data_IF_609265581378
#
_entry.id   IF_609265581378
#
_cell.length_a   1.000
_cell.length_b   1.000
_cell.length_c   1.000
_cell.angle_alpha   90.00
_cell.angle_beta   90.00
_cell.angle_gamma   90.00
#
_symmetry.space_group_name_H-M   'P 1'
#
loop_
_entity.id
_entity.type
_entity.pdbx_description
1 polymer ?
#
# COMPACT_ATOMS: atom_id res chain seq x y z
N UNK A 1 -10.58 20.65 4.21
CA UNK A 1 -11.88 19.21 3.47
C UNK A 1 -11.17 18.26 3.83
N UNK A 2 -11.73 17.25 4.97
CA UNK A 2 -11.44 16.20 5.09
C UNK A 2 -12.14 15.22 4.50
N UNK A 3 -11.31 13.89 4.04
CA UNK A 3 -12.48 12.52 3.20
C UNK A 3 -12.12 11.48 4.16
N UNK A 4 -13.42 11.04 4.66
CA UNK A 4 -13.23 9.10 4.89
C UNK A 4 -12.86 8.12 3.07
N UNK A 5 -12.15 6.78 3.86
CA UNK A 5 -11.91 6.43 3.01
C UNK A 5 -12.28 5.03 3.84
N UNK A 6 -13.34 4.31 2.95
CA UNK A 6 -13.84 2.99 3.55
C UNK A 6 -12.89 2.27 2.52
N UNK A 7 -12.76 0.45 2.97
CA UNK A 7 -11.86 -0.25 2.29
C UNK A 7 -13.15 -0.50 1.50
N UNK A 8 -12.47 -1.24 0.46
CA UNK A 8 -13.16 -2.24 -0.67
C UNK A 8 -12.62 -3.60 -0.64
N UNK A 9 -11.60 -3.98 0.09
CA UNK A 9 -11.13 -5.31 0.23
C UNK A 9 -9.76 -4.83 1.21
N UNK A 10 -9.26 -5.99 1.58
CA UNK A 10 -8.74 -6.24 2.39
C UNK A 10 -7.33 -7.53 1.77
N UNK A 11 -5.85 -6.89 2.06
CA UNK A 11 -4.51 -7.69 1.69
C UNK A 11 -4.38 -8.41 2.77
N UNK A 12 -4.19 -10.27 2.16
CA UNK A 12 -3.41 -11.28 2.27
C UNK A 12 -1.95 -11.67 2.37
N UNK A 13 -1.34 -12.17 3.10
CA UNK A 13 -0.24 -12.66 2.23
C UNK A 13 0.66 -13.62 3.57
N UNK A 14 1.46 -13.87 3.19
CA UNK A 14 2.23 -14.51 4.32
C UNK A 14 3.47 -13.68 5.29
N UNK A 15 3.30 -12.80 5.00
CA UNK A 15 4.12 -11.73 6.12
C UNK A 15 3.52 -11.33 6.93
N UNK A 16 4.05 -11.83 8.09
CA UNK A 16 3.55 -11.11 9.65
C UNK A 16 3.89 -9.80 9.75
N UNK A 17 5.48 -9.98 9.73
CA UNK A 17 6.37 -8.71 10.26
C UNK A 17 6.51 -7.20 8.92
N UNK A 18 6.44 -5.79 9.84
CA UNK A 18 6.72 -5.18 9.16
C UNK A 18 7.96 -4.53 8.86
N UNK A 19 8.32 -4.76 7.69
CA UNK A 19 9.48 -4.63 6.90
C UNK A 19 9.30 -4.20 5.43
N UNK A 20 9.93 -3.36 5.25
CA UNK A 20 10.05 -1.87 4.00
C UNK A 20 10.43 -3.14 2.30
N UNK A 21 11.33 -3.94 2.45
CA UNK A 21 11.99 -4.19 1.44
C UNK A 21 11.71 -5.86 0.92
N UNK A 22 11.82 -6.32 0.09
CA UNK A 22 12.15 -7.47 -0.82
C UNK A 22 9.95 -8.11 -0.82
N UNK A 23 9.66 -7.31 -1.34
CA UNK A 23 8.35 -7.65 -1.54
C UNK A 23 7.76 -8.34 -2.91
N UNK A 24 8.74 -8.07 -3.93
CA UNK A 24 8.25 -8.32 -5.19
C UNK A 24 8.38 -10.27 -5.49
N UNK A 25 8.61 -11.33 -4.14
CA UNK A 25 8.46 -12.19 -4.05
C UNK A 25 6.85 -12.93 -3.38
N UNK A 26 6.23 -11.57 -2.91
CA UNK A 26 5.19 -12.63 -2.14
C UNK A 26 4.07 -11.89 -2.81
N UNK A 27 3.50 -13.17 -3.35
CA UNK A 27 2.52 -13.73 -3.53
C UNK A 27 1.33 -13.06 -2.72
N UNK A 28 0.44 -12.12 -2.76
CA UNK A 28 -0.88 -11.67 -2.12
C UNK A 28 -2.04 -11.72 -2.64
N UNK A 29 -3.16 -11.72 -2.03
CA UNK A 29 -4.54 -12.01 -2.53
C UNK A 29 -5.19 -10.70 -1.81
N UNK A 30 -6.08 -10.00 -2.74
CA UNK A 30 -7.03 -8.99 -2.25
C UNK A 30 -8.45 -10.08 -1.88
N UNK A 31 -8.58 -9.74 -0.93
CA UNK A 31 -10.35 -10.17 -0.52
C UNK A 31 -11.18 -9.37 -0.46
N UNK A 32 -11.96 -9.10 -1.38
CA UNK A 32 -13.15 -8.14 -1.36
C UNK A 32 -13.75 -8.13 -0.25
N UNK A 33 -14.41 -6.95 0.18
CA UNK A 33 -15.26 -6.71 1.03
C UNK A 33 -16.83 -6.91 0.77
N UNK A 34 -18.24 -7.81 1.39
CA UNK A 34 -19.25 -8.21 0.96
C UNK A 34 -19.84 -7.47 0.40
N UNK A 35 -20.06 -5.87 0.63
CA UNK A 35 -20.69 -4.89 -0.29
C UNK A 35 -20.02 -4.69 -1.27
N UNK A 36 -19.13 -5.00 -1.85
CA UNK A 36 -18.64 -4.91 -3.33
C UNK A 36 -18.66 -6.32 -4.05
N UNK A 37 -19.68 -5.49 -4.88
CA UNK A 37 -20.07 -6.98 -6.10
C UNK A 37 -18.81 -7.08 -7.04
N UNK A 38 -18.64 -8.50 -7.60
CA UNK A 38 -17.71 -8.97 -8.32
C UNK A 38 -18.07 -8.81 -9.87
N UNK A 39 -18.74 -8.03 -10.41
CA UNK A 39 -19.16 -7.62 -10.98
C UNK A 39 -18.02 -6.43 -11.22
N UNK A 40 -17.79 -5.71 -10.43
CA UNK A 40 -17.17 -4.04 -10.06
C UNK A 40 -15.54 -4.31 -11.18
N UNK A 41 -15.26 -6.11 -11.23
CA UNK A 41 -13.85 -6.01 -11.58
C UNK A 41 -14.18 -6.91 -12.69
N UNK A 42 -15.24 -6.98 -13.62
CA UNK A 42 -15.30 -7.18 -14.98
C UNK A 42 -14.25 -6.52 -15.62
N UNK A 43 -13.97 -7.52 -16.71
CA UNK A 43 -12.82 -7.50 -17.47
C UNK A 43 -11.29 -6.96 -17.07
N UNK A 44 -11.12 -7.11 -15.39
CA UNK A 44 -10.12 -7.17 -14.97
C UNK A 44 -8.74 -8.24 -15.18
N UNK A 45 -9.21 -9.05 -15.86
CA UNK A 45 -8.61 -10.19 -16.34
C UNK A 45 -7.78 -10.13 -17.81
N UNK A 46 -8.61 -9.28 -18.70
CA UNK A 46 -7.59 -8.30 -19.58
C UNK A 46 -6.98 -7.63 -19.39
N UNK A 47 -6.34 -7.52 -18.03
CA UNK A 47 -4.98 -6.87 -17.77
C UNK A 47 -4.22 -7.79 -17.42
N UNK A 48 -2.33 -7.44 -17.74
CA UNK A 48 -1.89 -8.16 -17.14
C UNK A 48 -0.98 -7.66 -15.12
N UNK A 49 -1.28 -5.83 -15.47
CA UNK A 49 -0.53 -5.34 -14.44
C UNK A 49 -2.23 -4.81 -13.45
N UNK A 50 -1.72 -4.77 -12.19
CA UNK A 50 -2.48 -3.97 -11.50
C UNK A 50 -1.89 -2.69 -10.50
N UNK A 51 -2.89 -1.50 -10.82
CA UNK A 51 -2.34 -0.23 -9.46
C UNK A 51 -2.69 -0.91 -8.34
N UNK A 52 -2.27 -1.20 -7.06
CA UNK A 52 -3.61 -0.96 -6.29
C UNK A 52 -2.94 0.06 -5.13
N UNK A 53 -3.95 1.08 -5.09
CA UNK A 53 -3.92 2.03 -3.89
C UNK A 53 -4.04 1.19 -2.38
N UNK A 54 -3.22 1.36 -1.43
CA UNK A 54 -3.70 0.62 -0.06
C UNK A 54 -3.53 1.21 0.72
N UNK A 55 -4.18 1.30 2.03
CA UNK A 55 -4.03 2.18 3.36
C UNK A 55 -2.65 1.07 4.48
N UNK A 56 -1.33 2.05 4.82
CA UNK A 56 -0.94 1.41 6.04
C UNK A 56 -1.61 1.04 7.20
N UNK A 57 -2.33 0.09 7.26
CA UNK A 57 -3.11 0.37 8.65
C UNK A 57 -2.29 0.12 9.99
N UNK A 58 -1.27 -0.02 9.70
CA UNK A 58 -0.31 -0.65 10.97
C UNK A 58 0.62 0.74 11.39
N UNK A 59 0.54 1.95 10.25
CA UNK A 59 1.36 2.58 10.77
C UNK A 59 0.46 3.52 12.15
N UNK A 60 0.79 3.40 13.19
CA UNK A 60 0.44 4.59 14.28
C UNK A 60 0.36 6.30 14.15
N UNK A 61 -0.60 6.91 14.22
CA UNK A 61 -0.33 8.26 13.74
C UNK A 61 0.46 9.40 14.49
N UNK A 62 0.82 8.82 15.80
CA UNK A 62 1.84 9.32 16.21
C UNK A 62 3.24 9.33 15.58
N UNK A 63 3.30 8.21 14.69
CA UNK A 63 4.56 7.98 14.05
C UNK A 63 4.95 9.07 12.55
N UNK A 64 3.67 9.75 12.35
CA UNK A 64 3.16 10.03 10.71
C UNK A 64 4.40 12.34 10.70
N UNK A 65 5.25 11.73 9.54
CA UNK A 65 6.18 12.93 10.03
C UNK A 65 5.72 13.84 8.61
N UNK A 66 5.88 14.87 8.76
CA UNK A 66 5.06 16.01 7.75
C UNK A 66 6.71 16.74 7.06
N UNK A 67 7.98 16.55 7.87
CA UNK A 67 9.11 16.73 7.75
C UNK A 67 10.02 15.78 6.74
N UNK A 68 11.28 16.76 6.54
CA UNK A 68 12.60 15.97 5.76
C UNK A 68 13.13 15.04 7.30
N UNK A 69 13.21 13.52 6.52
CA UNK A 69 14.17 12.97 7.18
C UNK A 69 14.90 12.04 6.42
N UNK A 70 15.70 11.37 7.22
CA UNK A 70 16.87 10.29 6.44
C UNK A 70 16.03 8.93 5.84
N UNK A 71 15.83 8.32 4.73
CA UNK A 71 15.31 7.69 3.82
C UNK A 71 15.60 6.35 4.39
N UNK A 72 14.99 5.41 5.02
CA UNK A 72 14.90 4.55 6.19
C UNK A 72 15.57 4.14 7.04
N UNK A 73 16.10 5.36 7.40
CA UNK A 73 16.45 6.16 8.93
C UNK A 73 17.60 5.70 8.61
N UNK A 74 18.25 5.79 7.36
CA UNK A 74 19.98 5.76 7.54
C UNK A 74 20.53 6.77 7.23
N UNK A 75 21.45 7.55 8.08
CA UNK A 75 21.92 8.59 8.35
C UNK A 75 23.06 9.18 7.63
N UNK A 76 23.70 8.15 6.69
CA UNK A 76 24.42 8.30 5.82
C UNK A 76 23.47 9.15 4.25
N UNK A 77 22.49 9.18 4.50
CA UNK A 77 21.78 9.80 3.37
C UNK A 77 21.29 11.01 3.59
N UNK A 78 20.70 11.60 2.75
CA UNK A 78 20.54 13.45 3.16
C UNK A 78 18.99 13.47 3.63
N UNK A 79 18.99 14.42 4.64
CA UNK A 79 17.34 14.35 5.06
C UNK A 79 16.49 15.16 3.63
N UNK A 80 15.22 14.19 3.48
CA UNK A 80 14.63 14.60 2.33
C UNK A 80 13.36 14.80 2.53
N UNK A 81 12.24 15.67 2.04
CA UNK A 81 11.15 15.86 2.43
C UNK A 81 10.41 14.44 2.44
N UNK A 82 9.34 14.51 3.73
CA UNK A 82 8.27 12.74 3.55
C UNK A 82 7.85 12.82 2.30
N UNK A 83 7.69 13.53 1.32
CA UNK A 83 7.03 13.35 0.25
C UNK A 83 7.83 13.12 -1.56
N UNK A 84 9.58 14.02 -1.19
CA UNK A 84 9.60 13.37 -2.18
C UNK A 84 10.63 11.77 -1.98
N UNK A 85 10.44 11.21 -0.70
CA UNK A 85 10.39 9.79 -0.82
C UNK A 85 9.48 8.50 -0.25
N UNK A 86 9.55 7.60 -0.90
CA UNK A 86 8.58 6.71 -0.59
C UNK A 86 8.75 5.89 0.80
N UNK A 87 8.58 6.82 1.95
CA UNK A 87 8.07 6.29 3.57
C UNK A 87 6.85 5.88 3.81
N UNK A 88 6.29 5.23 4.30
CA UNK A 88 5.15 4.53 4.69
C UNK A 88 4.24 5.61 5.68
N UNK A 89 5.48 6.39 6.75
CA UNK A 89 5.36 7.39 7.81
C UNK A 89 4.38 8.89 7.43
N UNK A 90 3.78 8.65 6.20
CA UNK A 90 3.39 9.86 5.95
C UNK A 90 1.82 10.33 6.32
N UNK A 91 1.13 11.55 5.57
CA UNK A 91 0.04 12.21 5.72
C UNK A 91 -0.72 10.85 4.78
N UNK A 92 -1.91 11.00 5.19
CA UNK A 92 -3.19 10.35 4.67
C UNK A 92 -2.30 8.49 4.50
N UNK A 93 -1.45 7.89 5.05
CA UNK A 93 -0.99 6.93 4.91
C UNK A 93 -1.19 5.59 3.74
N UNK A 94 -1.64 6.64 2.85
CA UNK A 94 -1.80 5.95 1.58
C UNK A 94 -0.90 5.06 0.89
N UNK A 95 -0.50 3.30 0.50
CA UNK A 95 0.54 3.09 -0.10
C UNK A 95 0.10 3.71 -2.36
N UNK A 96 0.97 2.68 -3.05
CA UNK A 96 0.58 2.72 -4.40
C UNK A 96 2.03 1.35 -4.63
N UNK A 97 1.40 0.48 -4.91
CA UNK A 97 2.22 -0.74 -5.82
C UNK A 97 1.32 -1.33 -7.28
N UNK A 98 2.38 -1.32 -8.35
CA UNK A 98 2.05 -1.72 -9.25
C UNK A 98 2.49 -4.00 -9.15
N UNK A 99 1.45 -4.44 -9.33
CA UNK A 99 1.49 -5.94 -9.46
C UNK A 99 1.13 -6.44 -10.34
N UNK A 100 2.21 -7.73 -10.56
CA UNK A 100 1.36 -9.05 -11.58
C UNK A 100 0.16 -9.43 -11.24
N UNK A 101 -1.07 -9.87 -12.21
CA UNK A 101 -2.01 -10.22 -11.81
C UNK A 101 -2.17 -12.01 -12.34
N UNK A 102 -1.98 -12.60 -11.08
CA UNK A 102 -1.69 -13.92 -11.33
C UNK A 102 -2.82 -15.02 -11.84
N UNK A 103 -3.68 -14.76 -11.02
CA UNK A 103 -5.45 -15.00 -10.80
C UNK A 103 -6.26 -13.91 -10.64
N UNK A 104 -7.68 -14.80 -11.06
CA UNK A 104 -8.75 -14.00 -10.47
C UNK A 104 -10.15 -14.98 -10.75
N UNK A 105 -10.61 -15.53 -9.59
CA UNK A 105 -11.52 -16.29 -9.06
C UNK A 105 -12.94 -16.10 -8.74
#
# INVERSE_FOLDING_TARGET
MSFTIKPIAYVKNSRQEIEDDQWGSIVSEIELVEEVSELSFSGITDFSHLEIIFYFDKVSDDKIQYNARHPRNNPSYPKVGIFSQRGKNRPNKLGLTSVELLSHS
#
